data_IF_703372501163
#
_entry.id   IF_703372501163
#
_cell.length_a   1.000
_cell.length_b   1.000
_cell.length_c   1.000
_cell.angle_alpha   90.00
_cell.angle_beta   90.00
_cell.angle_gamma   90.00
#
_symmetry.space_group_name_H-M   'P 1'
#
loop_
_entity.id
_entity.type
_entity.pdbx_description
1 polymer ?
#
# COMPACT_ATOMS: atom_id res chain seq x y z
N UNK A 1 -10.52 -5.90 38.82
CA UNK A 1 -11.18 -5.98 37.59
C UNK A 1 -11.56 -7.02 36.71
N UNK A 2 -13.17 -5.62 36.91
CA UNK A 2 -14.30 -6.97 35.46
C UNK A 2 -14.08 -7.31 34.77
N UNK A 3 -14.13 -8.33 33.86
CA UNK A 3 -13.82 -9.08 32.73
C UNK A 3 -14.06 -8.64 31.48
N UNK A 4 -14.63 -7.14 31.53
CA UNK A 4 -15.23 -6.46 30.58
C UNK A 4 -14.86 -5.19 29.79
N UNK A 5 -13.23 -5.20 30.76
CA UNK A 5 -12.98 -3.81 29.93
C UNK A 5 -12.37 -4.03 28.72
N UNK A 6 -12.47 -3.63 27.82
CA UNK A 6 -12.28 -3.51 26.19
C UNK A 6 -10.58 -3.80 26.07
N UNK A 7 -10.03 -4.69 25.74
CA UNK A 7 -8.66 -5.11 25.31
C UNK A 7 -8.10 -3.52 24.18
N UNK A 8 -7.23 -2.88 24.40
CA UNK A 8 -6.58 -2.30 23.64
C UNK A 8 -5.64 -3.12 22.75
N UNK A 9 -5.74 -2.89 21.56
CA UNK A 9 -5.04 -3.77 20.72
C UNK A 9 -4.37 -2.37 19.74
N UNK A 10 -2.77 -2.87 19.42
CA UNK A 10 -2.38 -2.28 19.00
C UNK A 10 -2.00 -3.21 17.66
N UNK A 11 -2.11 -3.17 16.64
CA UNK A 11 -1.64 -3.66 15.04
C UNK A 11 -0.46 -3.54 14.85
N UNK A 12 0.59 -4.30 15.13
CA UNK A 12 2.21 -4.14 14.52
C UNK A 12 2.13 -4.39 13.51
N UNK A 13 1.19 -4.81 12.46
CA UNK A 13 1.44 -5.41 11.23
C UNK A 13 0.21 -5.48 10.47
N UNK A 14 -0.07 -4.62 9.30
CA UNK A 14 -1.15 -4.94 8.60
C UNK A 14 -0.68 -4.05 7.19
N UNK A 15 -1.59 -4.38 6.09
CA UNK A 15 -1.01 -3.73 4.57
C UNK A 15 -2.03 -2.71 4.37
N UNK A 16 -1.85 -2.01 3.43
CA UNK A 16 -2.78 -1.11 2.69
C UNK A 16 -1.73 -0.47 1.69
N UNK A 17 -2.89 -0.53 -0.21
CA UNK A 17 -2.15 -0.28 -1.18
C UNK A 17 -3.58 0.23 -1.97
N UNK A 18 -3.44 1.21 -2.75
CA UNK A 18 -4.44 1.35 -3.79
C UNK A 18 -4.46 0.85 -4.62
N UNK A 19 -5.55 0.27 -5.48
CA UNK A 19 -6.13 -0.10 -6.79
C UNK A 19 -4.99 0.43 -7.61
N UNK A 20 -4.38 -0.48 -8.37
CA UNK A 20 -3.11 0.33 -9.30
C UNK A 20 -3.38 1.55 -9.90
N UNK A 21 -4.36 1.55 -10.36
CA UNK A 21 -5.22 2.52 -11.82
C UNK A 21 -5.34 3.69 -10.80
N UNK A 22 -5.00 3.99 -10.16
CA UNK A 22 -5.04 5.12 -8.88
C UNK A 22 -4.13 5.62 -8.38
N UNK A 23 -2.95 5.13 -8.80
CA UNK A 23 -1.44 5.67 -8.60
C UNK A 23 -1.32 6.95 -9.59
N UNK A 24 -2.33 7.04 -10.76
CA UNK A 24 -2.13 8.22 -11.51
C UNK A 24 -2.32 9.36 -10.98
N UNK A 25 -2.94 9.64 -9.98
CA UNK A 25 -2.68 11.08 -9.24
C UNK A 25 -1.51 11.26 -8.37
N UNK A 26 -0.74 10.37 -8.15
CA UNK A 26 0.33 10.07 -7.15
C UNK A 26 1.64 9.81 -8.20
N UNK A 27 1.76 9.71 -9.25
CA UNK A 27 2.78 9.41 -10.03
C UNK A 27 3.89 10.42 -10.49
N UNK A 28 5.03 10.40 -10.65
CA UNK A 28 5.48 11.65 -11.05
C UNK A 28 5.42 11.73 -12.23
N UNK A 29 5.08 13.25 -13.38
CA UNK A 29 4.94 13.60 -14.30
C UNK A 29 5.71 12.65 -15.83
N UNK A 30 6.74 12.50 -15.45
CA UNK A 30 7.68 11.93 -15.98
C UNK A 30 8.05 10.81 -16.35
N UNK A 31 7.10 9.63 -15.53
CA UNK A 31 7.04 8.44 -15.35
C UNK A 31 5.64 8.11 -15.78
N UNK A 32 4.75 8.92 -16.04
CA UNK A 32 3.20 8.95 -16.96
C UNK A 32 2.69 8.10 -17.51
N UNK A 33 3.97 8.07 -18.63
CA UNK A 33 3.30 7.50 -20.21
C UNK A 33 4.37 5.73 -19.56
N UNK A 34 5.51 5.80 -19.28
CA UNK A 34 6.15 4.56 -18.32
C UNK A 34 4.63 4.17 -17.93
N UNK A 35 3.78 4.68 -16.76
CA UNK A 35 2.91 4.27 -16.12
C UNK A 35 1.76 3.42 -16.78
N UNK A 36 1.36 4.23 -17.49
CA UNK A 36 0.50 3.60 -18.37
C UNK A 36 0.49 2.24 -19.27
N UNK A 37 2.03 2.03 -19.57
CA UNK A 37 2.32 0.83 -20.40
C UNK A 37 2.41 -0.62 -19.42
N UNK A 38 2.69 0.27 -17.91
CA UNK A 38 2.96 -0.77 -17.41
C UNK A 38 1.51 -1.28 -16.35
N UNK A 39 0.59 -0.46 -16.60
CA UNK A 39 -0.99 -1.25 -16.14
C UNK A 39 -1.21 -1.82 -17.36
N UNK A 40 -0.75 -1.53 -18.89
CA UNK A 40 -1.48 -2.14 -20.00
C UNK A 40 -0.41 -4.32 -19.72
N UNK A 41 0.42 -4.15 -19.23
CA UNK A 41 1.71 -5.05 -19.00
C UNK A 41 0.54 -5.42 -17.65
N UNK A 42 0.67 -5.27 -16.46
CA UNK A 42 -0.11 -5.76 -15.54
C UNK A 42 -1.61 -6.43 -15.70
N UNK A 43 -2.65 -6.12 -16.57
CA UNK A 43 -3.69 -6.29 -17.02
C UNK A 43 -3.44 -7.49 -17.88
N UNK A 44 -2.30 -7.30 -19.20
CA UNK A 44 -2.10 -8.47 -20.07
C UNK A 44 -1.09 -10.04 -19.02
N UNK A 45 -0.81 -9.74 -17.80
CA UNK A 45 0.03 -10.63 -16.75
C UNK A 45 -1.37 -11.38 -15.91
N UNK A 46 -2.29 -11.00 -15.61
CA UNK A 46 -3.21 -11.11 -15.11
C UNK A 46 -3.98 -12.05 -15.75
N UNK A 47 -3.98 -11.87 -17.06
CA UNK A 47 -5.04 -12.90 -17.98
C UNK A 47 -3.94 -14.26 -18.46
N UNK A 48 -3.11 -14.03 -18.30
CA UNK A 48 -2.05 -15.40 -18.82
C UNK A 48 -1.75 -15.95 -17.52
N UNK A 49 -1.39 -15.25 -16.01
CA UNK A 49 -0.69 -16.09 -15.22
C UNK A 49 -2.06 -17.14 -14.80
N UNK A 50 -3.65 -17.08 -15.00
CA UNK A 50 -4.34 -17.77 -13.90
C UNK A 50 -4.27 -17.69 -12.38
N UNK A 51 -3.46 -16.94 -11.94
CA UNK A 51 -2.85 -16.60 -10.26
C UNK A 51 -3.91 -16.01 -9.54
N UNK A 52 -5.36 -15.57 -10.85
CA UNK A 52 -6.50 -15.00 -10.37
C UNK A 52 -6.97 -16.31 -10.62
N UNK A 53 -7.50 -17.55 -9.79
CA UNK A 53 -9.24 -18.13 -10.14
C UNK A 53 -9.90 -17.15 -9.94
N UNK A 54 -10.49 -17.01 -10.65
CA UNK A 54 -11.73 -15.95 -10.88
C UNK A 54 -12.75 -16.47 -10.32
N UNK A 55 -13.07 -17.65 -10.31
CA UNK A 55 -13.82 -18.52 -9.11
C UNK A 55 -13.42 -17.82 -7.82
N UNK A 56 -12.28 -18.21 -7.49
CA UNK A 56 -11.62 -17.68 -5.91
C UNK A 56 -11.56 -16.65 -5.56
N UNK A 57 -11.39 -15.90 -6.45
CA UNK A 57 -11.67 -14.03 -5.84
C UNK A 57 -12.86 -13.74 -5.97
N UNK A 58 -13.68 -14.15 -6.84
CA UNK A 58 -15.42 -13.82 -6.72
C UNK A 58 -15.78 -14.54 -5.58
N UNK A 59 -15.84 -15.81 -5.00
CA UNK A 59 -16.03 -16.05 -4.36
C UNK A 59 -15.69 -15.49 -2.72
N UNK A 60 -14.64 -15.31 -2.98
CA UNK A 60 -13.90 -14.31 -1.78
C UNK A 60 -14.55 -13.04 -1.94
N UNK A 61 -14.43 -12.25 -2.66
CA UNK A 61 -15.24 -11.24 -2.85
C UNK A 61 -17.14 -10.71 -2.71
N UNK A 62 -17.74 -12.10 -2.77
CA UNK A 62 -18.89 -12.21 -2.74
C UNK A 62 -19.01 -12.99 -1.20
N UNK A 63 -18.34 -13.13 -0.64
CA UNK A 63 -17.83 -14.16 0.93
C UNK A 63 -17.47 -12.58 1.79
N UNK A 64 -16.43 -12.12 1.52
CA UNK A 64 -16.02 -10.91 2.18
C UNK A 64 -16.23 -9.36 2.16
N UNK A 65 -17.23 -9.46 0.99
CA UNK A 65 -17.93 -8.21 0.56
C UNK A 65 -16.29 -6.86 0.51
N UNK A 66 -17.20 -5.74 0.79
CA UNK A 66 -16.48 -4.67 0.77
C UNK A 66 -15.19 -4.52 1.41
N UNK A 67 -14.58 -5.61 2.21
CA UNK A 67 -13.86 -5.20 3.39
C UNK A 67 -12.61 -5.31 2.73
N UNK A 68 -11.86 -5.93 1.39
CA UNK A 68 -10.87 -5.20 0.45
C UNK A 68 -10.57 -4.24 0.19
N UNK A 69 -11.71 -3.60 -0.12
CA UNK A 69 -11.28 -1.58 0.32
C UNK A 69 -11.43 -1.40 1.74
N UNK A 70 -11.10 -1.87 2.81
CA UNK A 70 -10.34 -1.44 3.85
C UNK A 70 -9.10 -1.40 3.60
N UNK A 71 -8.24 -1.94 2.98
CA UNK A 71 -7.23 -1.45 2.12
C UNK A 71 -6.77 0.07 1.92
N UNK A 72 -8.13 0.97 1.23
CA UNK A 72 -7.70 2.05 1.20
C UNK A 72 -8.45 3.04 1.16
N UNK A 73 -9.73 2.32 1.34
CA UNK A 73 -11.00 3.61 1.73
C UNK A 73 -10.89 3.65 3.79
N UNK A 74 -10.42 5.01 3.88
CA UNK A 74 -10.52 5.34 5.00
C UNK A 74 -11.71 4.95 6.02
N UNK A 75 -12.46 5.10 5.71
CA UNK A 75 -14.23 5.18 6.17
C UNK A 75 -14.32 3.63 6.57
N UNK A 76 -14.20 3.09 5.58
CA UNK A 76 -14.55 1.36 5.98
C UNK A 76 -13.17 0.68 6.67
N UNK A 77 -11.92 1.39 6.60
CA UNK A 77 -10.75 1.04 7.78
C UNK A 77 -10.89 1.10 8.96
N UNK A 78 -11.56 2.69 9.00
CA UNK A 78 -11.51 3.13 10.72
C UNK A 78 -13.15 2.16 11.09
N UNK A 79 -13.50 1.41 10.39
CA UNK A 79 -15.39 0.99 10.99
C UNK A 79 -14.68 -0.84 11.45
N UNK A 80 -13.84 -1.02 10.20
CA UNK A 80 -13.31 -1.92 10.98
C UNK A 80 -12.10 -2.25 12.17
N UNK A 81 -10.90 -1.48 12.10
CA UNK A 81 -10.83 -1.18 13.14
C UNK A 81 -11.15 -1.15 14.30
N UNK A 82 -12.61 -0.34 14.30
CA UNK A 82 -12.97 -0.11 15.75
C UNK A 82 -14.17 -1.43 15.63
N UNK A 83 -14.65 -2.13 14.99
CA UNK A 83 -15.17 -3.64 15.34
C UNK A 83 -13.75 -4.52 15.89
N UNK A 84 -12.79 -4.33 15.79
CA UNK A 84 -11.84 -5.13 16.24
C UNK A 84 -11.32 -4.45 17.45
N UNK A 85 -11.22 -4.12 18.08
CA UNK A 85 -10.58 -2.80 18.82
C UNK A 85 -9.40 -2.57 18.78
N UNK A 86 -9.10 -1.72 17.58
CA UNK A 86 -7.80 -1.71 17.18
C UNK A 86 -7.55 0.00 16.99
N UNK A 87 -7.00 0.13 18.25
CA UNK A 87 -6.50 1.83 18.27
C UNK A 87 -5.36 2.36 17.86
N UNK A 88 -4.50 1.38 17.14
CA UNK A 88 -3.59 2.22 16.39
C UNK A 88 -2.89 1.07 15.74
N UNK A 89 -2.47 1.05 14.36
CA UNK A 89 -1.41 0.17 13.58
C UNK A 89 -0.49 0.93 12.94
N UNK A 90 0.79 -0.30 12.54
CA UNK A 90 1.55 0.10 11.33
C UNK A 90 1.30 -0.50 10.59
N UNK A 91 1.61 -0.16 9.00
CA UNK A 91 0.86 0.00 7.85
C UNK A 91 2.26 -0.47 6.87
N UNK A 92 2.08 -1.54 6.38
CA UNK A 92 3.14 -2.07 5.40
C UNK A 92 2.37 -1.94 3.97
N UNK A 93 3.43 -1.46 2.44
CA UNK A 93 3.01 -1.78 1.51
C UNK A 93 2.36 -3.34 1.18
N UNK A 94 2.50 -3.71 -0.11
CA UNK A 94 1.92 -5.30 -0.85
C UNK A 94 1.01 -5.68 -0.33
N UNK A 95 -0.44 -4.60 0.04
CA UNK A 95 -1.68 -4.87 0.55
C UNK A 95 -2.55 -6.45 -0.18
N UNK A 96 -2.06 -6.27 -1.37
CA UNK A 96 -2.99 -7.63 -2.31
C UNK A 96 -1.80 -8.21 -3.02
N UNK A 97 -1.24 -9.61 -1.90
CA UNK A 97 -1.19 -10.61 -2.45
C UNK A 97 -2.16 -11.91 -3.27
N UNK A 98 -3.20 -11.85 -2.81
CA UNK A 98 -4.07 -12.44 -3.16
C UNK A 98 -5.39 -12.54 -4.79
N UNK A 99 -5.89 -11.16 -4.86
CA UNK A 99 -6.49 -10.44 -5.86
C UNK A 99 -5.84 -9.59 -7.04
N UNK A 100 -4.85 -9.41 -6.72
CA UNK A 100 -3.71 -8.26 -8.06
C UNK A 100 -4.16 -7.18 -8.48
N UNK A 101 -5.04 -7.12 -7.99
CA UNK A 101 -6.05 -5.55 -8.29
C UNK A 101 -5.00 -4.41 -7.28
N UNK A 102 -5.10 -4.18 -6.24
CA UNK A 102 -3.83 -3.61 -5.48
C UNK A 102 -2.36 -3.49 -5.68
N UNK A 103 -1.81 -2.31 -5.55
CA UNK A 103 -0.34 -2.96 -5.37
C UNK A 103 0.46 -1.09 -6.11
N UNK A 104 1.60 -1.01 -5.94
CA UNK A 104 2.55 0.07 -6.25
C UNK A 104 2.78 0.24 -7.71
N UNK A 105 2.90 1.45 -8.16
CA UNK A 105 3.67 1.28 -9.29
C UNK A 105 5.00 0.61 -9.79
N UNK A 106 5.19 -0.35 -10.83
CA UNK A 106 6.32 -1.04 -11.12
C UNK A 106 6.74 -1.98 -10.29
N UNK A 107 5.54 -2.29 -9.40
CA UNK A 107 6.33 -3.65 -8.58
C UNK A 107 7.06 -3.04 -7.35
N UNK A 108 6.84 -1.72 -6.75
CA UNK A 108 7.70 -0.82 -5.54
C UNK A 108 6.77 -1.65 -4.52
N UNK A 109 7.55 -2.17 -3.38
CA UNK A 109 7.11 -3.32 -2.38
C UNK A 109 8.49 -3.66 -1.76
N UNK A 110 8.21 -4.61 -0.74
CA UNK A 110 8.87 -5.15 -0.45
C UNK A 110 9.67 -6.41 -1.19
N UNK A 111 8.93 -7.20 -2.09
CA UNK A 111 9.66 -7.88 -2.81
C UNK A 111 9.85 -7.20 -4.23
N UNK A 112 10.73 -6.13 -4.44
CA UNK A 112 11.23 -5.32 -5.40
C UNK A 112 12.46 -6.29 -6.09
N UNK A 113 12.23 -6.81 -6.92
CA UNK A 113 14.18 -7.16 -7.49
C UNK A 113 14.77 -6.32 -8.07
N UNK A 114 16.29 -6.36 -7.98
CA UNK A 114 17.13 -5.42 -8.42
C UNK A 114 17.17 -5.31 -9.91
N UNK A 115 16.29 -5.77 -10.71
CA UNK A 115 16.88 -5.71 -12.30
C UNK A 115 15.23 -4.97 -12.47
N UNK A 116 14.75 -3.91 -12.05
CA UNK A 116 14.00 -3.05 -11.81
C UNK A 116 14.92 -2.04 -12.61
N UNK A 117 14.41 -0.87 -13.54
CA UNK A 117 15.32 0.79 -14.16
C UNK A 117 15.07 1.55 -12.49
N UNK A 118 16.03 2.10 -11.93
CA UNK A 118 16.38 2.59 -10.42
C UNK A 118 14.97 3.46 -10.54
N UNK A 119 15.13 4.42 -11.71
CA UNK A 119 14.42 5.93 -11.71
C UNK A 119 12.81 5.47 -11.43
N UNK A 120 12.52 4.24 -12.11
CA UNK A 120 10.92 3.50 -11.98
C UNK A 120 10.85 2.99 -10.66
N UNK A 121 11.69 2.20 -10.30
CA UNK A 121 11.50 2.00 -9.04
C UNK A 121 11.36 2.96 -7.65
N UNK A 122 12.23 3.83 -7.97
CA UNK A 122 12.16 5.18 -6.79
C UNK A 122 10.98 5.81 -7.40
N UNK A 123 10.21 6.36 -8.63
CA UNK A 123 9.26 6.29 -9.14
C UNK A 123 7.96 6.10 -8.32
N UNK A 124 7.84 4.56 -8.33
CA UNK A 124 6.69 3.44 -7.67
C UNK A 124 6.47 4.15 -6.47
N UNK A 125 8.02 3.42 -5.62
CA UNK A 125 7.77 3.68 -4.14
C UNK A 125 7.77 5.42 -3.71
N UNK A 126 8.36 6.19 -4.62
CA UNK A 126 7.57 7.83 -4.66
C UNK A 126 5.81 8.25 -4.73
N UNK A 127 5.75 7.21 -5.40
CA UNK A 127 4.01 7.34 -5.48
C UNK A 127 2.86 6.83 -4.62
N UNK A 128 3.38 5.38 -3.96
CA UNK A 128 3.29 5.09 -2.97
C UNK A 128 3.31 5.54 -1.80
N UNK A 129 4.21 6.29 -1.05
CA UNK A 129 4.55 6.86 -0.12
C UNK A 129 3.67 7.97 0.15
N UNK A 130 3.29 9.10 -1.16
CA UNK A 130 2.61 10.11 -1.05
C UNK A 130 1.69 9.82 -0.74
N UNK A 131 0.55 8.70 -1.52
CA UNK A 131 -0.91 7.89 -1.17
C UNK A 131 -0.41 7.65 0.48
N UNK A 132 0.14 6.82 0.77
CA UNK A 132 0.57 6.07 2.20
C UNK A 132 0.40 7.18 3.02
N UNK A 133 0.98 8.62 2.88
CA UNK A 133 1.29 9.63 3.71
C UNK A 133 -0.23 10.41 3.89
N UNK A 134 -0.58 10.21 2.86
CA UNK A 134 -2.43 11.05 2.75
C UNK A 134 -3.56 9.75 3.78
N UNK A 135 -2.91 8.53 3.84
CA UNK A 135 -3.79 7.72 4.18
C UNK A 135 -3.59 8.05 5.93
N UNK A 136 -2.41 7.86 5.71
CA UNK A 136 -2.18 8.49 7.30
C UNK A 136 -2.56 9.44 8.51
N UNK A 137 -2.74 10.64 7.47
CA UNK A 137 -3.16 11.62 7.69
C UNK A 137 -4.44 11.69 7.96
N UNK A 138 -5.51 10.43 7.48
CA UNK A 138 -7.00 10.90 8.21
C UNK A 138 -6.71 10.17 9.50
N UNK A 139 -6.03 9.89 10.30
CA UNK A 139 -6.49 9.36 11.89
C UNK A 139 -4.38 9.73 12.07
N UNK A 140 -3.52 10.23 12.12
CA UNK A 140 -2.33 10.13 11.95
C UNK A 140 -1.82 9.96 14.16
N UNK A 141 -2.54 9.94 14.86
CA UNK A 141 -2.63 9.20 16.04
C UNK A 141 -2.69 7.82 16.22
N UNK A 142 -3.57 6.66 15.00
CA UNK A 142 -3.31 5.75 14.98
C UNK A 142 -2.84 4.91 13.79
N UNK A 143 -2.43 5.97 12.61
CA UNK A 143 -1.57 5.22 12.21
C UNK A 143 -0.60 5.56 12.00
N UNK A 144 0.62 4.73 11.45
CA UNK A 144 2.17 4.90 11.50
C UNK A 144 2.49 4.03 10.05
N UNK A 145 2.25 4.48 9.02
CA UNK A 145 3.00 4.02 7.58
C UNK A 145 4.72 3.89 7.35
N UNK A 146 4.67 2.83 7.09
CA UNK A 146 5.82 2.30 6.67
C UNK A 146 6.40 2.84 5.38
N UNK A 147 7.42 3.65 4.81
CA UNK A 147 7.95 4.05 4.08
C UNK A 147 8.71 2.98 2.98
N UNK A 148 8.45 2.80 1.77
CA UNK A 148 8.97 2.05 0.73
C UNK A 148 10.25 2.91 -0.21
N UNK A 149 11.40 2.42 0.29
CA UNK A 149 12.75 2.93 -0.30
C UNK A 149 13.71 2.14 -0.98
N UNK A 150 13.75 2.19 -2.06
CA UNK A 150 14.89 1.69 -2.88
C UNK A 150 16.16 1.79 -2.76
N UNK A 151 17.29 1.51 -2.11
CA UNK A 151 18.18 1.62 -1.29
C UNK A 151 19.32 0.90 -2.53
N UNK A 152 19.22 0.51 -3.22
CA UNK A 152 20.12 -0.60 -4.18
C UNK A 152 21.50 0.27 -4.70
N UNK A 153 20.26 0.90 -5.71
CA UNK A 153 21.18 1.66 -7.01
C UNK A 153 21.38 3.14 -6.75
N UNK A 154 20.96 4.55 -5.54
CA UNK A 154 21.02 5.31 -5.82
C UNK A 154 20.67 5.80 -3.80
N UNK A 155 21.87 6.08 -3.29
CA UNK A 155 21.78 6.08 -1.77
C UNK A 155 21.13 7.31 -1.21
N UNK A 156 21.73 8.90 -2.50
CA UNK A 156 21.37 10.07 -2.00
C UNK A 156 19.64 9.91 -2.58
N UNK A 157 19.34 9.54 -3.37
CA UNK A 157 18.14 9.62 -3.98
C UNK A 157 17.28 8.94 -2.88
N UNK A 158 17.86 7.33 -1.99
CA UNK A 158 17.16 7.26 -1.08
C UNK A 158 16.83 8.23 0.12
N UNK A 159 18.20 8.52 0.63
CA UNK A 159 18.50 9.61 1.68
C UNK A 159 16.89 10.80 1.88
N UNK A 160 17.06 11.20 0.47
CA UNK A 160 16.37 12.50 0.04
C UNK A 160 14.82 11.84 0.15
N UNK A 161 14.52 10.64 -0.33
CA UNK A 161 13.26 9.59 -0.39
C UNK A 161 13.04 10.39 1.11
N UNK A 162 13.46 9.06 2.20
CA UNK A 162 13.53 8.88 3.61
C UNK A 162 13.05 10.26 4.15
N UNK A 163 13.96 11.44 3.96
CA UNK A 163 13.82 12.62 4.76
C UNK A 163 12.28 13.28 3.89
N UNK A 164 11.95 13.27 2.56
CA UNK A 164 10.72 13.85 2.63
C UNK A 164 9.23 12.59 2.95
N UNK A 165 9.47 11.51 3.25
CA UNK A 165 8.61 10.67 3.90
C UNK A 165 8.39 11.09 5.06
N UNK A 166 9.43 11.31 6.01
CA UNK A 166 9.36 11.61 7.53
C UNK A 166 8.53 13.06 7.45
N UNK A 167 9.33 13.65 6.49
CA UNK A 167 8.43 15.58 6.41
C UNK A 167 6.95 15.13 6.34
N UNK A 168 6.26 14.44 5.50
CA UNK A 168 5.11 13.61 5.30
C UNK A 168 4.51 12.90 6.30
N UNK A 169 4.71 13.18 7.40
CA UNK A 169 4.24 12.06 8.54
C UNK A 169 4.63 10.70 8.51
N UNK A 170 5.20 10.05 7.42
CA UNK A 170 5.45 8.75 7.29
C UNK A 170 6.41 8.22 8.69
N UNK A 171 6.30 7.50 9.44
CA UNK A 171 6.97 6.77 11.10
C UNK A 171 6.58 5.36 11.19
N UNK A 172 7.98 4.56 11.12
CA UNK A 172 7.43 3.07 11.08
C UNK A 172 7.31 2.86 12.64
N UNK A 173 6.99 3.33 13.73
CA UNK A 173 6.31 3.35 15.03
C UNK A 173 7.00 4.89 15.60
N UNK A 174 6.46 5.24 16.78
CA UNK A 174 6.90 6.37 17.89
C UNK A 174 8.18 5.94 18.41
#
# INVERSE_FOLDING_TARGET
>A
MDSRDPYIIISADCHAELPTERYREYIDPEYREDFEAFLVEKAAAAQVGGLIDEQFAQAWFSEHGDGIAGGWDVGLRDKELDGDGVVGEVIFPDADAVSGVAGAPFGAGLAQSGDLDPGRAMAGARAHNRWLAELCSHSPERRAGVAVVPILADINAAVAEITRAAESGLRAGS
#
